data_IF_395684003899
#
_entry.id   IF_395684003899
#
_cell.length_a   1.000
_cell.length_b   1.000
_cell.length_c   1.000
_cell.angle_alpha   90.00
_cell.angle_beta   90.00
_cell.angle_gamma   90.00
#
_symmetry.space_group_name_H-M   'P 1'
#
loop_
_entity.id
_entity.type
_entity.pdbx_description
1 polymer ?
#
# COMPACT_ATOMS: atom_id res chain seq x y z
N UNK A 1 5.15 76.75 33.08
CA UNK A 1 5.20 75.64 32.86
C UNK A 1 4.92 74.97 31.48
N UNK A 2 6.29 74.70 30.77
CA UNK A 2 6.22 74.17 29.47
C UNK A 2 6.68 72.99 30.20
N UNK A 3 6.01 71.79 30.26
CA UNK A 3 6.79 70.83 31.37
C UNK A 3 6.57 69.63 30.04
N UNK A 4 8.16 69.31 29.76
CA UNK A 4 8.83 68.52 28.52
C UNK A 4 7.87 67.72 28.12
N UNK A 5 7.33 67.86 27.02
CA UNK A 5 6.44 67.15 26.13
C UNK A 5 7.03 66.37 24.99
N UNK A 6 8.46 66.36 25.08
CA UNK A 6 9.65 65.95 24.18
C UNK A 6 9.67 64.08 24.82
N UNK A 7 9.96 63.48 25.66
CA UNK A 7 9.20 62.11 26.87
C UNK A 7 8.21 61.68 25.62
N UNK A 8 6.88 62.21 25.73
CA UNK A 8 5.79 61.44 25.57
C UNK A 8 5.59 60.86 24.28
N UNK A 9 5.94 62.21 23.26
CA UNK A 9 6.26 62.13 21.83
C UNK A 9 7.02 61.22 21.68
N UNK A 10 8.23 60.86 22.10
CA UNK A 10 9.25 59.69 21.75
C UNK A 10 8.92 58.67 22.60
N UNK A 11 7.76 58.59 23.58
CA UNK A 11 7.32 57.16 23.82
C UNK A 11 6.39 56.31 23.00
N UNK A 12 5.66 58.08 22.49
CA UNK A 12 4.60 57.08 21.36
C UNK A 12 5.04 56.58 20.11
N UNK A 13 6.23 57.41 19.63
CA UNK A 13 6.96 56.88 18.32
C UNK A 13 7.43 55.48 18.84
N UNK A 14 8.20 55.55 20.17
CA UNK A 14 8.52 54.05 19.95
C UNK A 14 7.72 52.89 20.03
N UNK A 15 6.41 52.69 20.86
CA UNK A 15 5.17 52.06 20.91
C UNK A 15 4.93 52.33 19.35
N UNK A 16 4.74 52.60 18.61
CA UNK A 16 4.18 52.74 17.29
C UNK A 16 5.55 51.91 16.27
N UNK A 17 6.93 51.67 16.81
CA UNK A 17 7.31 51.34 16.01
C UNK A 17 7.12 49.76 16.08
N UNK A 18 7.44 49.77 18.14
CA UNK A 18 7.43 48.16 18.15
C UNK A 18 6.08 47.13 17.80
N UNK A 19 5.38 47.98 17.68
CA UNK A 19 4.22 47.26 17.43
C UNK A 19 3.71 47.30 15.90
N UNK A 20 4.59 47.82 14.96
CA UNK A 20 4.63 47.84 14.00
C UNK A 20 5.56 46.45 13.41
N UNK A 21 7.20 46.54 14.29
CA UNK A 21 7.45 45.63 14.67
C UNK A 21 6.83 43.92 14.56
N UNK A 22 6.34 44.34 16.19
CA UNK A 22 5.60 42.73 16.32
C UNK A 22 4.67 41.79 15.32
N UNK A 23 3.78 42.93 14.49
CA UNK A 23 3.38 42.50 13.62
C UNK A 23 3.69 41.98 12.38
N UNK A 24 5.21 42.81 12.12
CA UNK A 24 5.80 42.36 10.66
C UNK A 24 6.43 40.45 11.32
N UNK A 25 7.05 40.60 12.56
CA UNK A 25 7.52 39.51 13.11
C UNK A 25 6.46 38.01 12.84
N UNK A 26 5.17 38.62 13.47
CA UNK A 26 4.15 37.38 13.46
C UNK A 26 3.86 36.95 12.14
N UNK A 27 3.88 38.13 10.98
CA UNK A 27 3.86 37.63 9.21
C UNK A 27 4.73 36.45 9.03
N UNK A 28 5.77 37.07 9.42
CA UNK A 28 7.25 36.30 9.12
C UNK A 28 7.15 34.70 9.87
N UNK A 29 6.52 34.61 11.16
CA UNK A 29 6.27 33.39 11.33
C UNK A 29 5.45 32.35 10.73
N UNK A 30 4.11 33.44 10.35
CA UNK A 30 3.32 32.62 10.05
C UNK A 30 3.85 31.79 8.67
N UNK A 31 4.49 32.68 7.88
CA UNK A 31 4.62 32.29 6.18
C UNK A 31 5.81 31.35 6.39
N UNK A 32 6.73 31.41 7.32
CA UNK A 32 7.71 30.52 8.06
C UNK A 32 6.89 28.90 8.07
N UNK A 33 6.23 28.72 9.27
CA UNK A 33 4.77 27.73 9.47
C UNK A 33 4.09 27.20 8.33
N UNK A 34 3.55 28.13 7.13
CA UNK A 34 3.23 27.51 5.98
C UNK A 34 4.11 26.83 5.23
N UNK A 35 5.59 27.36 4.43
CA UNK A 35 6.53 27.16 3.71
C UNK A 35 6.93 25.33 4.82
N UNK A 36 6.81 25.70 5.82
CA UNK A 36 7.65 23.96 6.57
C UNK A 36 6.47 23.29 6.67
N UNK A 37 4.70 23.59 7.00
CA UNK A 37 3.85 22.41 6.64
C UNK A 37 3.48 22.20 4.68
N UNK A 38 3.77 22.86 4.37
CA UNK A 38 4.05 22.59 2.80
C UNK A 38 5.08 21.28 2.56
N UNK A 39 5.95 21.59 3.14
CA UNK A 39 7.74 21.28 3.12
C UNK A 39 7.02 19.43 3.73
N UNK A 40 6.46 19.74 4.77
CA UNK A 40 6.07 18.24 5.52
C UNK A 40 5.19 17.75 4.59
N UNK A 41 4.10 18.55 3.76
CA UNK A 41 2.73 17.60 2.98
C UNK A 41 3.96 16.95 1.57
N UNK A 42 4.45 18.16 1.45
CA UNK A 42 5.47 16.92 -0.32
C UNK A 42 5.88 16.08 0.30
N UNK A 43 6.55 15.96 1.06
CA UNK A 43 7.47 15.01 1.68
C UNK A 43 6.53 13.88 2.18
N UNK A 44 5.24 14.09 2.91
CA UNK A 44 4.54 12.78 3.63
C UNK A 44 3.63 12.42 2.19
N UNK A 45 3.66 13.41 1.22
CA UNK A 45 2.95 12.50 0.31
C UNK A 45 4.04 12.26 -0.73
N UNK A 46 5.06 12.12 -1.41
CA UNK A 46 6.19 11.54 -1.97
C UNK A 46 6.37 10.10 -0.83
N UNK A 47 6.81 10.43 0.18
CA UNK A 47 7.09 9.07 1.15
C UNK A 47 5.61 8.15 0.93
N UNK A 48 4.49 9.04 0.94
CA UNK A 48 3.13 7.68 0.54
C UNK A 48 3.08 6.96 -1.01
N UNK A 49 3.49 8.14 -1.56
CA UNK A 49 3.31 7.72 -3.06
C UNK A 49 4.70 6.44 -3.26
N UNK A 50 5.35 6.51 -2.30
CA UNK A 50 6.64 5.59 -2.47
C UNK A 50 6.25 4.31 -1.77
N UNK A 51 5.84 4.44 -0.84
CA UNK A 51 5.42 3.29 0.10
C UNK A 51 4.12 2.82 -0.56
N UNK A 52 2.91 3.10 -1.06
CA UNK A 52 2.03 2.77 -2.11
C UNK A 52 3.08 1.67 -3.22
N UNK A 53 3.99 2.20 -3.68
CA UNK A 53 4.44 1.73 -5.13
C UNK A 53 5.14 0.87 -4.45
N UNK A 54 6.14 0.60 -3.42
CA UNK A 54 6.81 -0.50 -3.09
C UNK A 54 5.80 -1.47 -2.56
N UNK A 55 4.68 -1.08 -2.00
CA UNK A 55 3.44 -2.48 -1.32
C UNK A 55 3.12 -2.68 -2.60
N UNK A 56 2.49 -1.82 -3.86
CA UNK A 56 2.13 -2.63 -5.10
C UNK A 56 3.39 -3.54 -6.37
N UNK A 57 4.46 -2.94 -5.77
CA UNK A 57 5.68 -4.30 -6.48
C UNK A 57 5.74 -5.40 -5.40
N UNK A 58 5.92 -5.09 -4.12
CA UNK A 58 5.82 -5.93 -3.16
C UNK A 58 4.35 -7.32 -3.48
N UNK A 59 3.25 -6.37 -3.93
CA UNK A 59 2.19 -7.30 -4.62
C UNK A 59 2.35 -8.11 -5.58
N UNK A 60 2.82 -7.43 -6.86
CA UNK A 60 3.24 -8.22 -7.51
C UNK A 60 4.18 -9.20 -7.82
N UNK A 61 5.02 -8.83 -7.04
CA UNK A 61 6.17 -9.99 -6.56
C UNK A 61 5.47 -11.19 -6.73
N UNK A 62 4.49 -11.26 -5.26
CA UNK A 62 4.38 -12.33 -4.17
C UNK A 62 3.61 -12.84 -5.44
N UNK A 63 2.68 -12.43 -5.93
CA UNK A 63 1.75 -13.30 -7.11
C UNK A 63 2.01 -13.69 -8.10
N UNK A 64 3.00 -13.27 -8.87
CA UNK A 64 4.28 -13.80 -9.57
C UNK A 64 5.15 -14.70 -9.45
N UNK A 65 5.79 -14.80 -7.83
CA UNK A 65 6.01 -16.21 -7.04
C UNK A 65 5.36 -17.44 -6.73
N UNK A 66 3.59 -16.98 -6.61
CA UNK A 66 2.61 -18.11 -6.66
C UNK A 66 2.77 -18.26 -7.93
N UNK A 67 2.62 -18.25 -8.71
CA UNK A 67 2.27 -18.15 -10.14
C UNK A 67 3.75 -19.28 -10.77
N UNK A 68 4.53 -18.79 -10.37
CA UNK A 68 6.35 -19.55 -10.78
C UNK A 68 6.12 -20.69 -9.60
N UNK A 69 6.02 -20.92 -8.51
CA UNK A 69 6.17 -22.13 -7.88
C UNK A 69 4.96 -22.88 -8.43
N UNK A 70 3.29 -22.49 -8.19
CA UNK A 70 2.77 -23.70 -9.19
C UNK A 70 3.09 -24.06 -10.85
N UNK A 71 3.84 -23.50 -11.36
CA UNK A 71 4.11 -23.88 -12.69
C UNK A 71 5.38 -25.40 -12.28
N UNK A 72 5.81 -25.10 -11.30
CA UNK A 72 6.85 -26.11 -10.85
C UNK A 72 6.15 -27.65 -10.51
N UNK A 73 4.55 -27.41 -10.55
CA UNK A 73 4.03 -28.67 -10.68
C UNK A 73 4.50 -30.11 -11.74
N UNK A 74 4.73 -29.32 -13.01
CA UNK A 74 4.96 -29.92 -13.98
C UNK A 74 6.26 -30.75 -13.92
N UNK A 75 7.24 -30.40 -13.31
CA UNK A 75 8.46 -30.61 -12.88
C UNK A 75 8.82 -32.50 -12.63
N UNK A 76 9.22 -33.10 -13.13
CA UNK A 76 9.71 -34.65 -12.78
C UNK A 76 10.06 -34.53 -11.43
N UNK A 77 9.43 -35.31 -10.41
CA UNK A 77 10.15 -35.13 -9.07
C UNK A 77 9.46 -34.28 -8.22
N UNK A 78 8.78 -33.10 -9.03
CA UNK A 78 8.32 -32.20 -7.63
C UNK A 78 7.44 -32.55 -6.48
N UNK A 79 8.05 -32.38 -5.55
CA UNK A 79 7.25 -32.67 -4.11
C UNK A 79 5.97 -31.76 -4.37
N UNK A 80 5.12 -31.76 -4.19
CA UNK A 80 3.65 -31.24 -4.11
C UNK A 80 3.02 -30.39 -3.24
N UNK A 81 2.76 -31.48 -2.23
CA UNK A 81 1.92 -31.93 -0.94
C UNK A 81 3.05 -30.97 -0.20
N UNK A 82 4.68 -31.04 0.14
CA UNK A 82 5.65 -30.93 1.14
C UNK A 82 6.26 -29.46 0.73
N UNK A 83 6.39 -29.10 -0.84
CA UNK A 83 7.39 -27.85 -0.83
C UNK A 83 6.49 -26.84 -2.10
N UNK A 84 5.66 -27.50 -3.03
CA UNK A 84 4.83 -26.58 -3.90
C UNK A 84 3.49 -25.87 -3.17
N UNK A 85 3.05 -26.79 -2.64
CA UNK A 85 1.47 -26.47 -1.98
C UNK A 85 1.71 -25.32 -1.31
N UNK A 86 2.37 -25.69 0.05
CA UNK A 86 2.84 -24.48 1.15
C UNK A 86 3.26 -23.11 0.59
N UNK A 87 4.29 -23.25 -0.65
CA UNK A 87 5.01 -22.27 -0.69
C UNK A 87 4.04 -21.54 -1.20
N UNK A 88 3.09 -22.10 -2.51
CA UNK A 88 1.86 -21.06 -3.28
C UNK A 88 1.20 -20.21 -2.14
N UNK A 89 0.79 -21.30 -1.00
CA UNK A 89 0.09 -20.83 -0.11
C UNK A 89 0.46 -19.66 0.64
N UNK A 90 1.60 -19.60 1.18
CA UNK A 90 2.61 -18.82 1.44
C UNK A 90 2.08 -17.23 1.05
N UNK A 91 2.89 -17.44 -0.63
CA UNK A 91 2.66 -16.60 -1.49
C UNK A 91 1.27 -15.48 -1.69
N UNK A 92 0.35 -16.47 -1.70
CA UNK A 92 -1.19 -16.00 -1.73
C UNK A 92 -1.39 -15.41 -0.57
N UNK A 93 -1.27 -15.79 0.69
CA UNK A 93 -1.43 -15.07 1.75
C UNK A 93 -0.63 -13.68 2.23
N UNK A 94 0.84 -13.81 1.44
CA UNK A 94 1.14 -12.45 1.96
C UNK A 94 0.59 -11.97 0.94
N UNK A 95 0.51 -11.51 -0.59
CA UNK A 95 -0.33 -10.65 -1.04
C UNK A 95 -1.65 -10.69 -0.67
N UNK A 96 -2.59 -11.18 -0.28
CA UNK A 96 -3.88 -10.98 0.55
C UNK A 96 -3.32 -10.38 1.19
N UNK A 97 -2.28 -10.26 2.51
CA UNK A 97 -2.12 -9.02 3.49
C UNK A 97 -1.71 -7.54 2.78
N UNK A 98 -0.81 -7.70 2.21
CA UNK A 98 -0.23 -6.51 0.88
C UNK A 98 -2.29 -5.60 0.60
N UNK A 99 -2.82 -6.88 -0.13
CA UNK A 99 -4.20 -5.99 -1.11
C UNK A 99 -5.08 -5.71 0.33
N UNK A 100 -4.85 -5.81 1.79
CA UNK A 100 -5.68 -5.37 2.67
C UNK A 100 -5.33 -4.18 3.40
N UNK A 101 -3.72 -3.73 3.43
CA UNK A 101 -2.67 -3.10 3.53
C UNK A 101 -3.41 -1.97 2.76
N UNK A 102 -3.52 -2.24 1.18
CA UNK A 102 -3.61 -1.47 0.44
C UNK A 102 -4.92 -0.58 0.20
N UNK A 103 -6.12 -1.30 0.45
CA UNK A 103 -7.15 -1.02 0.53
C UNK A 103 -7.63 -0.35 1.82
N UNK A 104 -7.19 -0.85 3.42
CA UNK A 104 -7.25 -0.09 4.44
C UNK A 104 -6.67 1.66 5.03
N UNK A 105 -5.58 1.71 3.97
CA UNK A 105 -4.61 2.73 3.73
C UNK A 105 -4.97 3.32 2.53
N UNK A 106 -5.58 3.09 1.52
CA UNK A 106 -5.19 3.86 0.13
C UNK A 106 -6.33 4.15 -0.48
N UNK A 107 -7.92 3.03 -0.32
CA UNK A 107 -8.82 2.99 -0.61
C UNK A 107 -9.31 1.49 -1.21
N UNK A 108 -10.77 1.18 -1.41
CA UNK A 108 -10.54 0.14 -2.43
C UNK A 108 -10.63 0.06 -3.70
N UNK A 109 -9.97 1.32 -4.44
CA UNK A 109 -9.72 1.24 -5.67
C UNK A 109 -8.41 0.92 -6.20
N UNK A 110 -7.72 0.62 -4.68
CA UNK A 110 -6.37 -0.10 -4.93
C UNK A 110 -6.36 -1.51 -4.82
N UNK A 111 -7.99 -2.18 -4.54
CA UNK A 111 -8.03 -3.70 -4.50
C UNK A 111 -7.30 -4.25 -5.85
N UNK A 112 -6.45 -5.15 -5.54
CA UNK A 112 -5.96 -5.85 -6.80
C UNK A 112 -6.71 -7.39 -6.75
N UNK A 113 -7.44 -7.97 -6.00
CA UNK A 113 -7.32 -9.41 -5.32
C UNK A 113 -8.95 -9.19 -4.98
N UNK A 114 -10.04 -9.57 -6.23
CA UNK A 114 -11.31 -9.59 -5.33
C UNK A 114 -10.78 -10.81 -4.31
N UNK A 115 -12.17 -10.24 -3.23
CA UNK A 115 -12.78 -11.32 -2.86
C UNK A 115 -12.88 -13.08 -3.26
N UNK A 116 -13.38 -13.04 -3.89
CA UNK A 116 -14.04 -14.11 -5.01
C UNK A 116 -12.97 -15.32 -5.06
N UNK A 117 -11.76 -14.43 -5.23
CA UNK A 117 -10.54 -15.15 -6.26
C UNK A 117 -9.80 -15.58 -4.88
N UNK A 118 -9.84 -15.02 -3.60
CA UNK A 118 -9.13 -15.87 -2.35
C UNK A 118 -10.37 -16.46 -1.60
N UNK A 119 -11.25 -16.34 -1.68
CA UNK A 119 -12.22 -17.62 -1.03
C UNK A 119 -12.28 -19.13 -1.74
N UNK A 120 -11.70 -18.61 -3.34
CA UNK A 120 -11.79 -20.12 -3.97
C UNK A 120 -10.47 -20.94 -4.03
N UNK A 121 -9.31 -19.90 -3.11
CA UNK A 121 -8.26 -20.42 -2.75
C UNK A 121 -8.47 -21.47 -1.57
N UNK A 122 -8.89 -20.43 -0.66
CA UNK A 122 -9.34 -21.36 0.58
C UNK A 122 -9.91 -22.56 0.23
N UNK A 123 -11.21 -22.24 0.19
CA UNK A 123 -11.81 -23.51 -0.42
C UNK A 123 -11.25 -24.79 -1.10
N UNK A 124 -10.26 -24.67 -2.50
CA UNK A 124 -9.68 -25.35 -2.59
C UNK A 124 -8.30 -26.33 -1.65
N UNK A 125 -7.88 -24.97 -0.80
CA UNK A 125 -7.29 -25.83 0.22
C UNK A 125 -7.71 -26.94 1.10
N UNK A 126 -8.84 -26.34 1.80
CA UNK A 126 -9.83 -27.25 2.68
C UNK A 126 -10.28 -28.61 1.74
N UNK A 127 -10.98 -28.41 0.47
CA UNK A 127 -11.15 -29.69 -0.25
C UNK A 127 -9.84 -30.48 -0.62
N UNK A 128 -8.78 -30.41 -0.80
CA UNK A 128 -7.94 -30.72 -0.67
C UNK A 128 -7.37 -31.49 0.07
N UNK A 129 -7.39 -30.71 1.18
CA UNK A 129 -7.11 -31.75 2.70
C UNK A 129 -7.69 -32.72 2.85
N UNK A 130 -8.75 -32.57 2.53
CA UNK A 130 -10.41 -33.54 2.86
C UNK A 130 -10.04 -34.56 2.15
N UNK A 131 -9.82 -34.53 0.63
CA UNK A 131 -9.50 -35.24 -0.52
C UNK A 131 -8.43 -36.53 0.16
N UNK A 132 -7.52 -35.77 0.49
CA UNK A 132 -6.35 -36.33 0.80
C UNK A 132 -6.86 -37.66 1.82
N UNK A 133 -7.25 -36.88 3.36
CA UNK A 133 -7.40 -37.46 4.55
C UNK A 133 -8.66 -38.96 4.06
N UNK A 134 -9.48 -38.41 3.05
CA UNK A 134 -10.61 -39.74 2.89
C UNK A 134 -10.09 -40.82 1.79
N UNK A 135 -8.66 -40.64 1.17
CA UNK A 135 -8.04 -41.33 0.04
C UNK A 135 -9.55 -40.95 -1.19
N UNK A 136 -9.71 -39.78 -1.23
CA UNK A 136 -10.66 -39.28 -2.62
C UNK A 136 -9.81 -38.84 -3.63
N UNK A 137 -10.14 -38.61 -4.69
CA UNK A 137 -9.56 -38.06 -6.12
C UNK A 137 -8.98 -36.50 -5.72
N UNK A 138 -8.71 -35.96 -5.87
CA UNK A 138 -8.22 -34.36 -5.85
C UNK A 138 -8.19 -33.76 -6.82
N UNK A 139 -8.59 -34.41 -8.23
CA UNK A 139 -8.98 -33.71 -9.35
C UNK A 139 -10.23 -32.76 -9.18
N UNK A 140 -10.66 -32.55 -8.47
CA UNK A 140 -11.74 -31.41 -8.93
C UNK A 140 -11.20 -30.10 -8.00
N UNK A 141 -10.35 -30.53 -6.72
CA UNK A 141 -9.66 -29.22 -6.00
C UNK A 141 -8.55 -29.08 -7.11
N UNK A 142 -7.77 -29.82 -7.43
CA UNK A 142 -6.67 -29.44 -8.39
C UNK A 142 -7.16 -28.37 -9.97
N UNK A 143 -8.33 -28.63 -10.14
CA UNK A 143 -9.00 -27.76 -11.36
C UNK A 143 -9.95 -26.28 -10.93
N UNK A 144 -10.00 -26.54 -9.67
CA UNK A 144 -10.25 -24.86 -8.54
C UNK A 144 -9.25 -24.33 -8.67
N UNK A 145 -7.89 -25.23 -8.30
CA UNK A 145 -6.69 -24.51 -7.98
C UNK A 145 -6.06 -24.13 -9.49
N UNK A 146 -6.14 -24.58 -10.83
CA UNK A 146 -5.92 -24.36 -12.46
C UNK A 146 -6.47 -23.01 -12.37
N UNK A 147 -7.93 -22.91 -12.13
CA UNK A 147 -8.91 -21.87 -12.46
C UNK A 147 -8.54 -20.90 -11.79
N UNK A 148 -8.24 -20.96 -10.54
CA UNK A 148 -7.47 -19.85 -9.78
C UNK A 148 -5.97 -18.82 -10.69
N UNK A 149 -5.12 -20.08 -10.70
CA UNK A 149 -3.75 -19.75 -11.02
C UNK A 149 -3.89 -18.46 -12.35
N UNK A 150 -4.97 -19.67 -13.34
CA UNK A 150 -5.06 -18.76 -14.35
C UNK A 150 -6.08 -17.35 -14.01
N UNK A 151 -6.90 -16.87 -13.84
CA UNK A 151 -7.34 -15.68 -12.95
C UNK A 151 -6.43 -14.89 -12.18
N UNK A 152 -5.16 -15.39 -11.42
CA UNK A 152 -4.34 -14.79 -10.85
C UNK A 152 -3.18 -14.08 -12.04
N UNK A 153 -3.05 -14.86 -12.68
CA UNK A 153 -1.83 -14.67 -14.01
C UNK A 153 -2.96 -13.37 -14.45
N UNK A 154 -4.00 -13.12 -15.10
CA UNK A 154 -4.95 -12.24 -16.04
C UNK A 154 -4.83 -11.27 -15.40
N UNK A 155 -5.29 -11.56 -13.62
CA UNK A 155 -4.61 -9.92 -12.68
C UNK A 155 -3.57 -9.11 -12.91
N UNK A 156 -2.48 -10.08 -12.93
CA UNK A 156 -1.20 -9.46 -12.73
C UNK A 156 -0.74 -9.27 -14.05
N UNK A 157 -1.20 -9.57 -15.08
CA UNK A 157 -1.51 -9.18 -16.66
C UNK A 157 -1.76 -7.40 -17.16
N UNK A 158 -3.04 -7.52 -16.12
CA UNK A 158 -3.81 -6.52 -16.28
C UNK A 158 -4.53 -5.35 -15.15
N UNK A 159 -3.85 -5.67 -13.85
CA UNK A 159 -3.89 -4.53 -12.84
C UNK A 159 -2.54 -3.98 -12.50
N UNK A 160 -1.29 -4.58 -13.00
CA UNK A 160 0.02 -4.02 -12.80
C UNK A 160 0.70 -3.20 -14.16
N UNK A 161 1.17 -1.85 -13.99
CA UNK A 161 1.92 -1.83 -15.14
C UNK A 161 3.03 -2.15 -14.89
N UNK A 162 4.39 -1.69 -16.02
CA UNK A 162 5.44 -1.93 -16.45
C UNK A 162 6.47 -1.57 -15.09
N UNK A 163 5.88 -0.79 -14.53
CA UNK A 163 6.40 -0.05 -13.40
C UNK A 163 6.03 -0.99 -12.11
N UNK A 164 5.22 -1.63 -11.70
CA UNK A 164 4.74 -1.86 -10.90
C UNK A 164 3.48 -1.48 -10.11
N UNK A 165 3.22 -0.21 -10.76
CA UNK A 165 2.10 0.61 -10.55
C UNK A 165 0.59 -0.33 -10.49
N UNK A 166 -0.24 0.14 -9.44
CA UNK A 166 -1.27 -0.54 -9.39
C UNK A 166 -2.40 0.19 -10.71
N UNK A 167 -2.74 -0.25 -11.71
CA UNK A 167 -3.69 0.40 -12.69
C UNK A 167 -5.33 0.78 -11.84
N UNK A 168 -6.19 1.47 -11.67
CA UNK A 168 -6.92 1.67 -10.61
C UNK A 168 -8.45 1.81 -11.84
N UNK A 169 -9.00 0.81 -11.45
CA UNK A 169 -10.10 1.05 -12.12
C UNK A 169 -12.12 1.72 -11.63
#
# INVERSE_FOLDING_TARGET
MQENLQPAIDAKKRIWMYTGYAALAVILALVVSLSVMESYKSRAEEQSDRVLLALAQEMQSELVFALRTYDGIHKNGADFDGAILPSVKQHLNTAMAINNILVSGYGSEYSVLDTGIYNRVEQFYSEYALAKKTSRSTDEAMALLDKCMRELETVVLTRFEANGAIILE
#
